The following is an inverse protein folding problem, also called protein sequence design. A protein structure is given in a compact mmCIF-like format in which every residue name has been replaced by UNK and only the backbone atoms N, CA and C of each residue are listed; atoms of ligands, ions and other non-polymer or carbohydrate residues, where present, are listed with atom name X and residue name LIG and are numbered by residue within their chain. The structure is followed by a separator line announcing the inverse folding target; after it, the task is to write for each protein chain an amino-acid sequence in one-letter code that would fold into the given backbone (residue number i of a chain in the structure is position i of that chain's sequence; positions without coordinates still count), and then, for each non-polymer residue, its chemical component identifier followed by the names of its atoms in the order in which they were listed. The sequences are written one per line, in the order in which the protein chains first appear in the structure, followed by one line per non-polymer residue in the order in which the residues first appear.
data_IF_291857786896
#
_entry.id   IF_291857786896
#
_cell.length_a   1.000
_cell.length_b   1.000
_cell.length_c   1.000
_cell.angle_alpha   90.00
_cell.angle_beta   90.00
_cell.angle_gamma   90.00
#
_symmetry.space_group_name_H-M   'P 1'
#
loop_
_entity.id
_entity.type
_entity.pdbx_description
1 polymer ?
#
# COMPACT_ATOMS: atom_id res chain seq x y z
N UNK A 1 -9.52 -13.32 6.04
CA UNK A 1 -8.39 -13.47 6.23
C UNK A 1 -7.52 -13.27 6.91
N UNK A 2 -6.31 -13.25 7.51
CA UNK A 2 -5.57 -12.94 8.84
C UNK A 2 -4.44 -12.21 8.56
N UNK A 3 -4.40 -11.58 7.97
CA UNK A 3 -3.17 -10.86 7.50
C UNK A 3 -2.93 -9.62 8.28
N UNK A 4 -1.36 -9.90 8.68
CA UNK A 4 -0.94 -8.80 9.53
C UNK A 4 -0.31 -7.76 9.43
N UNK A 5 0.43 -7.62 7.98
CA UNK A 5 1.40 -6.66 7.36
C UNK A 5 1.34 -7.22 6.00
N UNK A 6 1.79 -6.31 5.13
CA UNK A 6 2.05 -6.91 3.51
C UNK A 6 3.55 -6.85 3.33
N UNK A 7 3.95 -7.95 3.16
CA UNK A 7 5.52 -7.63 2.95
C UNK A 7 6.21 -8.72 1.58
N UNK A 8 5.49 -8.78 0.81
CA UNK A 8 5.71 -8.92 -0.38
C UNK A 8 4.46 -8.71 -1.88
N UNK A 9 5.25 -8.57 -3.28
CA UNK A 9 4.38 -8.34 -4.22
C UNK A 9 3.21 -9.10 -4.29
N UNK A 10 3.51 -10.28 -3.62
CA UNK A 10 2.23 -11.24 -3.70
C UNK A 10 1.19 -11.28 -2.60
N UNK A 11 1.36 -10.76 -1.56
CA UNK A 11 1.15 -10.36 -0.39
C UNK A 11 -0.17 -9.15 -0.87
N UNK A 12 0.37 -8.30 -1.18
CA UNK A 12 -0.12 -6.72 -1.94
C UNK A 12 -0.48 -7.10 -2.91
N UNK A 13 -0.85 -8.13 -4.17
CA UNK A 13 -1.93 -8.48 -5.40
C UNK A 13 -2.65 -9.26 -4.67
N UNK A 14 -2.39 -9.85 -3.51
CA UNK A 14 -4.09 -11.18 -3.08
C UNK A 14 -4.58 -9.84 -1.85
N UNK A 15 -3.80 -8.68 -1.53
CA UNK A 15 -4.68 -8.02 -0.62
C UNK A 15 -5.96 -6.82 -1.60
N UNK A 16 -4.86 -6.64 -2.67
CA UNK A 16 -6.00 -5.96 -3.65
C UNK A 16 -6.92 -6.59 -4.19
N UNK A 17 -7.26 -7.74 -4.58
CA UNK A 17 -7.83 -8.17 -5.03
C UNK A 17 -9.34 -8.73 -3.89
N UNK A 18 -8.52 -9.18 -2.97
CA UNK A 18 -9.62 -9.18 -1.74
C UNK A 18 -10.29 -8.15 -1.22
N UNK A 19 -9.69 -6.55 -1.72
CA UNK A 19 -10.32 -5.76 -1.10
C UNK A 19 -11.56 -5.03 -2.01
N UNK A 20 -11.09 -5.60 -3.44
CA UNK A 20 -11.99 -5.34 -4.79
C UNK A 20 -13.20 -6.12 -4.29
N UNK A 21 -12.73 -7.43 -3.87
CA UNK A 21 -13.84 -8.67 -3.98
C UNK A 21 -14.73 -7.68 -2.67
N UNK A 22 -14.48 -7.19 -1.58
CA UNK A 22 -15.42 -6.56 -0.34
C UNK A 22 -15.50 -5.06 -0.77
N UNK A 23 -15.17 -4.57 -1.70
CA UNK A 23 -15.76 -2.99 -2.15
C UNK A 23 -17.18 -3.01 -2.05
N UNK A 24 -18.10 -3.88 -2.85
CA UNK A 24 -19.25 -3.77 -2.98
C UNK A 24 -20.51 -4.50 -2.11
N UNK A 25 -19.46 -5.16 -1.04
CA UNK A 25 -19.85 -6.14 0.22
C UNK A 25 -20.05 -5.66 1.07
N UNK A 26 -18.99 -5.33 1.47
CA UNK A 26 -18.67 -4.81 3.06
C UNK A 26 -19.04 -3.42 3.88
N UNK A 27 -20.14 -3.50 4.32
CA UNK A 27 -21.16 -3.01 5.48
C UNK A 27 -20.24 -2.74 6.58
N UNK A 28 -20.39 -1.55 7.20
CA UNK A 28 -20.14 -0.60 8.48
C UNK A 28 -20.46 -1.65 9.65
N UNK A 29 -19.82 -1.94 10.87
CA UNK A 29 -20.14 -2.63 11.91
C UNK A 29 -19.97 -4.44 11.39
N UNK A 30 -19.44 -5.02 10.23
CA UNK A 30 -19.43 -6.18 9.97
C UNK A 30 -18.06 -7.11 9.84
N UNK A 31 -17.39 -7.87 10.27
CA UNK A 31 -16.62 -8.77 9.54
C UNK A 31 -15.85 -7.85 8.12
N UNK A 32 -16.57 -8.18 7.44
CA UNK A 32 -16.11 -8.07 5.95
C UNK A 32 -15.69 -6.54 5.68
N UNK A 33 -16.09 -5.39 6.88
CA UNK A 33 -15.99 -3.94 6.72
C UNK A 33 -15.39 -3.85 7.77
N UNK A 34 -14.84 -4.62 8.85
CA UNK A 34 -13.82 -4.16 9.19
C UNK A 34 -12.52 -4.84 8.66
N UNK A 35 -12.61 -5.85 7.70
CA UNK A 35 -11.60 -6.58 6.81
C UNK A 35 -11.33 -5.86 5.68
N UNK A 36 -12.15 -4.92 5.10
CA UNK A 36 -11.79 -3.92 4.25
C UNK A 36 -11.37 -2.72 4.75
N UNK A 37 -11.40 -2.19 5.82
CA UNK A 37 -10.82 -1.45 6.81
C UNK A 37 -9.39 -1.69 6.89
N UNK A 38 -9.12 -2.73 7.45
CA UNK A 38 -7.65 -3.38 7.79
C UNK A 38 -6.94 -3.45 6.54
N UNK A 39 -7.75 -4.06 5.34
CA UNK A 39 -6.91 -3.84 3.97
C UNK A 39 -6.36 -2.81 3.85
N UNK A 40 -7.62 -1.61 3.42
CA UNK A 40 -6.96 -0.40 3.26
C UNK A 40 -5.45 0.13 3.42
N UNK A 41 -5.89 0.06 4.90
CA UNK A 41 -4.57 0.59 5.82
C UNK A 41 -2.84 0.05 5.37
N UNK A 42 -3.44 -1.24 5.17
CA UNK A 42 -2.30 -2.32 4.91
C UNK A 42 -1.70 -2.14 3.49
N UNK A 43 -2.37 -1.59 2.73
CA UNK A 43 -2.03 -1.66 0.90
C UNK A 43 -1.71 -0.47 1.21
N UNK A 44 -2.02 1.15 1.69
CA UNK A 44 -1.45 2.42 1.78
C UNK A 44 0.08 2.49 2.63
N UNK A 45 0.16 1.47 3.66
CA UNK A 45 1.39 1.63 4.55
C UNK A 45 2.61 0.34 3.60
N UNK A 46 2.25 0.11 2.47
CA UNK A 46 3.52 -1.24 1.65
C UNK A 46 3.12 0.25 0.98
N UNK A 47 2.49 0.60 -0.13
CA UNK A 47 2.93 1.90 -0.81
C UNK A 47 3.59 2.57 -0.62
N UNK A 48 3.38 3.34 0.41
CA UNK A 48 4.40 4.43 1.04
C UNK A 48 5.67 4.15 1.42
N UNK A 49 5.60 3.04 1.82
CA UNK A 49 7.20 2.10 2.02
C UNK A 49 8.16 1.64 0.61
N UNK A 50 7.17 1.13 -0.25
CA UNK A 50 7.80 1.14 -1.63
C UNK A 50 8.54 2.46 -2.30
N UNK A 51 7.34 3.80 -2.13
CA UNK A 51 7.95 5.08 -2.53
C UNK A 51 8.95 5.50 -2.07
N UNK A 52 9.26 5.18 -0.20
CA UNK A 52 10.63 5.69 0.11
C UNK A 52 11.51 5.24 -0.30
N UNK A 53 11.44 3.77 -0.57
CA UNK A 53 12.25 2.86 -1.04
C UNK A 53 13.14 3.54 -3.10
N UNK A 54 12.33 3.63 -3.28
CA UNK A 54 12.42 4.13 -4.89
C UNK A 54 13.07 5.31 -4.78
N UNK A 55 12.56 6.23 -3.78
CA UNK A 55 13.32 7.76 -3.77
C UNK A 55 14.98 8.04 -2.88
N UNK A 56 14.92 6.42 -2.20
CA UNK A 56 16.42 6.21 -1.66
C UNK A 56 17.33 5.58 -2.84
N UNK A 57 16.93 5.46 -4.15
CA UNK A 57 17.34 4.63 -4.92
C UNK A 57 17.35 5.56 -6.13
N UNK A 58 16.94 6.57 -5.82
CA UNK A 58 17.39 7.37 -6.97
C UNK A 58 18.50 8.04 -6.65
N UNK A 59 19.36 8.17 -7.76
CA UNK A 59 20.66 9.54 -7.37
C UNK A 59 20.31 10.60 -7.22
N UNK A 60 21.44 11.11 -6.47
CA UNK A 60 20.87 12.54 -5.93
C UNK A 60 21.46 13.27 -7.11
N UNK A 61 20.66 13.92 -7.67
CA UNK A 61 21.29 14.94 -8.88
C UNK A 61 21.60 16.19 -8.32
N UNK A 62 22.81 16.45 -8.10
CA UNK A 62 23.40 17.59 -7.97
C UNK A 62 23.22 18.48 -9.19
N UNK A 63 22.34 19.56 -8.71
CA UNK A 63 22.15 21.00 -9.88
C UNK A 63 22.60 21.56 -9.29
N UNK A 64 23.76 21.83 -10.34
CA UNK A 64 25.12 22.57 -10.11
C UNK A 64 24.17 24.97 -10.36
N UNK A 65 24.28 25.39 -9.35
CA UNK A 65 23.54 26.38 -9.43
C UNK A 65 24.04 27.50 -9.46
N UNK A 66 25.68 27.46 -10.17
CA UNK A 66 26.55 28.37 -11.02
C UNK A 66 26.18 28.50 -12.38
N UNK A 67 25.16 27.46 -12.99
CA UNK A 67 24.84 27.88 -14.37
C UNK A 67 23.64 28.55 -14.61
N UNK A 68 23.20 28.91 -13.72
CA UNK A 68 22.09 29.69 -13.86
C UNK A 68 21.43 31.38 -14.25
#
# INVERSE_FOLDING_TARGET
MTLKSIKSKNDFENAIKRFDELFNSAEPNTPEGDEFVLLSELIEDYELINVVLERKNQEEISVDLAEL
#
